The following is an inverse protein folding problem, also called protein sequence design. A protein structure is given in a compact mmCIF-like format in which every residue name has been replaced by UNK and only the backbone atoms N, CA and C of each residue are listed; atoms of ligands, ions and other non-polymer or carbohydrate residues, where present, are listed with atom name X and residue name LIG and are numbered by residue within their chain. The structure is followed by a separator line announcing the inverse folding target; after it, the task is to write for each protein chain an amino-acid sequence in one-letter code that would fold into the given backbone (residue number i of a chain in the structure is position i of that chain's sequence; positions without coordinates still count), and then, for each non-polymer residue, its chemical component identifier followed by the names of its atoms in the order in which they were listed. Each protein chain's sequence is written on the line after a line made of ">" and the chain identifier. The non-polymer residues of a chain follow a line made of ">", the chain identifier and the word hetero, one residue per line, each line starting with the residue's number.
data_IF_113698278877
#
_entry.id   IF_113698278877
#
_cell.length_a   1.000
_cell.length_b   1.000
_cell.length_c   1.000
_cell.angle_alpha   90.00
_cell.angle_beta   90.00
_cell.angle_gamma   90.00
#
_symmetry.space_group_name_H-M   'P 1'
#
loop_
_entity.id
_entity.type
_entity.pdbx_description
1 polymer ?
#
# COMPACT_ATOMS: atom_id res chain seq x y z
N UNK A 1 22.53 -11.97 -18.82
CA UNK A 1 21.08 -11.77 -18.17
C UNK A 1 20.50 -12.21 -17.08
N UNK A 2 19.97 -11.49 -16.15
CA UNK A 2 20.12 -11.37 -14.67
C UNK A 2 18.58 -12.75 -14.55
N UNK A 3 18.86 -13.33 -13.82
CA UNK A 3 17.97 -14.54 -13.30
C UNK A 3 16.46 -14.51 -13.03
N UNK A 4 15.62 -14.63 -13.54
CA UNK A 4 14.27 -14.44 -13.07
C UNK A 4 13.74 -14.30 -11.63
N UNK A 5 14.18 -15.36 -11.10
CA UNK A 5 14.69 -16.07 -8.95
C UNK A 5 15.80 -14.59 -8.70
N UNK A 6 16.75 -14.24 -9.00
CA UNK A 6 17.26 -13.44 -8.43
C UNK A 6 16.45 -11.65 -8.29
N UNK A 7 15.57 -11.40 -9.18
CA UNK A 7 14.83 -10.43 -9.62
C UNK A 7 13.80 -10.52 -8.46
N UNK A 8 12.69 -11.53 -8.86
CA UNK A 8 11.56 -11.58 -7.66
C UNK A 8 11.91 -11.66 -6.26
N UNK A 9 13.10 -12.46 -5.68
CA UNK A 9 13.68 -12.48 -4.49
C UNK A 9 14.99 -11.78 -4.25
N UNK A 10 15.54 -11.09 -4.98
CA UNK A 10 16.75 -10.21 -4.70
C UNK A 10 16.50 -8.86 -4.09
N UNK A 11 17.52 -8.32 -3.40
CA UNK A 11 17.85 -7.27 -2.96
C UNK A 11 18.99 -6.33 -3.48
N UNK A 12 19.66 -6.82 -4.16
CA UNK A 12 20.68 -6.13 -5.09
C UNK A 12 21.09 -4.81 -5.46
N UNK A 13 20.41 -5.23 -6.67
CA UNK A 13 20.05 -4.31 -7.94
C UNK A 13 18.19 -3.77 -7.71
N UNK A 14 18.55 -2.71 -8.36
CA UNK A 14 17.06 -1.70 -8.82
C UNK A 14 15.58 -2.43 -9.24
N UNK A 15 16.23 -3.12 -9.60
CA UNK A 15 14.93 -3.96 -10.26
C UNK A 15 14.79 -4.96 -9.82
N UNK A 16 15.65 -6.18 -9.04
CA UNK A 16 14.92 -6.46 -7.62
C UNK A 16 14.36 -6.20 -6.39
N UNK A 17 14.59 -4.78 -6.53
CA UNK A 17 14.14 -4.66 -5.17
C UNK A 17 12.69 -3.56 -5.76
N UNK A 18 12.90 -3.17 -6.89
CA UNK A 18 11.52 -3.45 -7.76
C UNK A 18 10.48 -4.14 -8.00
N UNK A 19 11.00 -5.43 -8.03
CA UNK A 19 10.51 -6.79 -8.50
C UNK A 19 9.83 -7.40 -6.61
N UNK A 20 10.67 -6.92 -5.75
CA UNK A 20 10.30 -7.34 -4.27
C UNK A 20 9.74 -6.68 -3.49
N UNK A 21 10.01 -4.83 -3.19
CA UNK A 21 9.47 -4.17 -2.73
C UNK A 21 8.12 -3.04 -3.43
N UNK A 22 8.45 -3.49 -4.76
CA UNK A 22 7.56 -2.39 -5.36
C UNK A 22 6.19 -2.74 -5.23
N UNK A 23 5.46 -1.45 -5.05
CA UNK A 23 4.70 -0.55 -5.85
C UNK A 23 5.06 0.75 -5.55
N UNK A 24 4.99 1.42 -4.72
CA UNK A 24 5.28 3.15 -4.71
C UNK A 24 6.49 3.34 -3.81
N UNK A 25 7.34 4.45 -4.19
CA UNK A 25 8.51 4.36 -3.38
C UNK A 25 8.54 5.74 -2.39
N UNK A 26 7.07 6.33 -2.69
CA UNK A 26 6.37 7.57 -2.11
C UNK A 26 5.23 6.99 -1.48
N UNK A 27 5.11 6.11 -0.57
CA UNK A 27 4.25 5.32 0.32
C UNK A 27 4.64 5.80 1.75
N UNK A 28 3.39 6.52 2.27
CA UNK A 28 3.70 6.80 3.90
C UNK A 28 3.70 5.44 4.76
N UNK A 29 4.08 5.73 5.71
CA UNK A 29 3.92 4.60 6.64
C UNK A 29 2.63 4.00 6.70
N UNK A 30 2.33 2.70 6.87
CA UNK A 30 1.18 1.79 7.23
C UNK A 30 0.22 2.31 8.83
N UNK A 31 0.91 2.88 9.54
CA UNK A 31 0.46 2.92 10.47
C UNK A 31 -0.16 4.09 10.80
N UNK A 32 0.80 5.29 9.76
CA UNK A 32 -0.11 6.55 9.75
C UNK A 32 -1.65 6.29 9.22
N UNK A 33 -1.37 5.57 7.74
CA UNK A 33 -3.14 5.26 7.50
C UNK A 33 -3.80 5.19 8.43
N UNK A 34 -3.43 4.04 9.62
CA UNK A 34 -4.84 3.51 10.19
C UNK A 34 -4.87 4.81 11.88
N UNK A 35 -3.80 5.35 11.69
CA UNK A 35 -4.61 6.80 12.70
C UNK A 35 -5.42 7.60 12.04
N UNK A 36 -5.24 7.98 11.08
CA UNK A 36 -6.24 8.91 9.56
C UNK A 36 -7.29 8.12 9.54
N UNK A 37 -7.28 6.98 9.62
CA UNK A 37 -8.94 6.53 9.57
C UNK A 37 -9.42 6.43 10.47
N UNK A 38 -9.02 5.72 12.02
CA UNK A 38 -9.22 5.94 13.18
C UNK A 38 -9.82 7.11 13.60
N UNK A 39 -9.30 8.04 13.23
CA UNK A 39 -9.33 9.41 13.55
C UNK A 39 -10.64 9.99 12.81
N UNK A 40 -11.16 9.88 12.02
CA UNK A 40 -11.79 10.85 10.80
C UNK A 40 -12.84 10.04 10.26
N UNK A 41 -12.84 8.85 10.67
CA UNK A 41 -14.43 7.87 10.14
C UNK A 41 -14.60 7.09 11.23
N UNK A 42 -15.65 6.55 10.85
CA UNK A 42 -16.46 5.50 11.74
C UNK A 42 -16.91 3.95 10.81
N UNK A 43 -17.04 2.98 11.99
CA UNK A 43 -17.37 1.73 10.69
C UNK A 43 -18.69 2.01 9.95
N UNK A 44 -18.04 1.13 8.67
CA UNK A 44 -19.32 1.23 7.67
C UNK A 44 -19.02 2.64 7.01
N UNK A 45 -18.42 3.78 7.09
CA UNK A 45 -18.04 4.88 6.34
C UNK A 45 -17.38 4.51 4.91
N UNK A 46 -17.25 5.16 4.15
CA UNK A 46 -16.72 5.27 2.87
C UNK A 46 -15.72 6.26 2.72
N UNK A 47 -14.38 5.02 1.95
CA UNK A 47 -13.06 6.02 2.05
C UNK A 47 -12.92 6.24 0.39
N UNK A 48 -12.29 7.33 0.32
CA UNK A 48 -12.01 7.13 -1.20
C UNK A 48 -10.38 7.42 -1.81
N UNK A 49 -9.72 7.11 -2.37
CA UNK A 49 -8.20 7.54 -2.39
C UNK A 49 -8.45 7.23 -3.69
N UNK A 50 -8.15 8.63 -4.61
CA UNK A 50 -8.16 8.55 -5.71
C UNK A 50 -6.56 8.81 -6.53
N UNK A 51 -5.87 7.99 -5.60
CA UNK A 51 -4.40 7.99 -5.55
C UNK A 51 -3.56 6.93 -4.85
N UNK A 52 -4.06 6.08 -5.19
CA UNK A 52 -3.89 4.78 -4.10
C UNK A 52 -2.80 4.18 -4.28
N UNK A 53 -2.16 4.13 -5.04
CA UNK A 53 -0.26 4.19 -5.26
C UNK A 53 -0.30 2.40 -4.79
N UNK A 54 0.17 2.30 -3.59
CA UNK A 54 0.18 0.68 -2.75
C UNK A 54 -1.03 0.61 -2.30
N UNK A 55 -2.21 0.85 -2.49
CA UNK A 55 -3.57 1.11 -1.73
C UNK A 55 -3.31 0.84 -0.13
N UNK A 56 -2.40 1.52 0.74
CA UNK A 56 -2.49 1.68 1.94
C UNK A 56 -3.24 2.06 2.99
N UNK A 57 -4.03 2.88 2.19
CA UNK A 57 -4.99 4.14 2.62
C UNK A 57 -6.23 3.00 2.87
N UNK A 58 -6.47 2.13 1.75
CA UNK A 58 -7.73 1.59 1.85
C UNK A 58 -7.85 0.20 2.22
N UNK A 59 -6.60 -0.38 2.28
CA UNK A 59 -6.55 -1.03 3.45
C UNK A 59 -6.23 -1.26 4.37
N UNK A 60 -6.04 0.04 5.14
CA UNK A 60 -6.12 0.59 6.43
C UNK A 60 -7.60 0.35 6.75
N UNK A 61 -8.82 1.06 5.77
CA UNK A 61 -9.77 0.96 6.07
C UNK A 61 -10.57 -0.04 6.08
N UNK A 62 -10.22 -0.63 5.24
CA UNK A 62 -10.86 -2.15 5.34
C UNK A 62 -11.04 -3.03 6.40
N UNK A 63 -9.02 -2.95 7.25
CA UNK A 63 -9.02 -3.98 8.61
C UNK A 63 -9.96 -2.79 9.38
N UNK A 64 -10.68 -1.65 9.65
CA UNK A 64 -11.06 -1.28 10.20
C UNK A 64 -12.40 -1.03 9.84
N UNK A 65 -13.49 -1.92 8.76
CA UNK A 65 -14.47 -2.01 8.98
C UNK A 65 -15.10 -1.01 7.87
N UNK A 66 -14.13 0.37 7.07
CA UNK A 66 -14.99 0.92 6.23
C UNK A 66 -14.78 0.48 4.98
N UNK A 67 -15.63 1.20 3.57
CA UNK A 67 -15.39 0.73 2.71
C UNK A 67 -14.84 1.16 2.05
N UNK A 68 -13.69 1.09 0.87
CA UNK A 68 -13.23 1.55 0.16
C UNK A 68 -13.20 1.54 -1.12
N UNK A 69 -12.53 2.58 -1.93
CA UNK A 69 -12.58 2.41 -3.06
C UNK A 69 -11.07 3.29 -3.74
N UNK A 70 -10.01 2.78 -4.23
CA UNK A 70 -9.01 3.51 -4.76
C UNK A 70 -9.04 3.16 -6.14
N UNK A 71 -7.86 3.66 -6.79
CA UNK A 71 -7.59 3.78 -8.44
C UNK A 71 -6.06 4.18 -8.26
#
# INVERSE_FOLDING_TARGET
>A
MIKTEELIKGFKTAEARWARFGSYYATFPVDFAFNVVKEYSKENDYIIDPFAGRYSSIYAGAVLKRNGLGI
#
